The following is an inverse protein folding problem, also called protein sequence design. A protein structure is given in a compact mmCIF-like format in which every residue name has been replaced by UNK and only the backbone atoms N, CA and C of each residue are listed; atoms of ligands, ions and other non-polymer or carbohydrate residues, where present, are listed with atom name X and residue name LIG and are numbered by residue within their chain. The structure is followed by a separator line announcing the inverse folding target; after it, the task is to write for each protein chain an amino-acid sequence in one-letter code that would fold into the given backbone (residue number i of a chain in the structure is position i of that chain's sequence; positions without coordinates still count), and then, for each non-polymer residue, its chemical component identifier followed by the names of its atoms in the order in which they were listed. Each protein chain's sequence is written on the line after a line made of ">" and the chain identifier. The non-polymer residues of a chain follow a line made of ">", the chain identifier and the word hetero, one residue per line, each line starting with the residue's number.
data_IF_256119279029
#
_entry.id   IF_256119279029
#
_cell.length_a   1.000
_cell.length_b   1.000
_cell.length_c   1.000
_cell.angle_alpha   90.00
_cell.angle_beta   90.00
_cell.angle_gamma   90.00
#
_symmetry.space_group_name_H-M   'P 1'
#
loop_
_entity.id
_entity.type
_entity.pdbx_description
1 polymer ?
#
# COMPACT_ATOMS: atom_id res chain seq x y z
N UNK A 1 14.47 -11.79 1.51
CA UNK A 1 15.78 -10.81 0.80
C UNK A 1 15.12 -10.85 -0.86
N UNK A 2 15.32 -9.42 -1.32
CA UNK A 2 14.97 -8.80 -2.60
C UNK A 2 16.35 -9.53 -3.57
N UNK A 3 17.14 -10.36 -2.89
CA UNK A 3 17.79 -11.04 -4.16
C UNK A 3 17.08 -12.74 -3.92
N UNK A 4 16.00 -12.70 -3.67
CA UNK A 4 15.73 -13.90 -3.70
C UNK A 4 14.48 -14.16 -4.31
N UNK A 5 13.77 -12.88 -4.96
CA UNK A 5 12.57 -12.97 -5.75
C UNK A 5 12.16 -13.82 -6.37
N UNK A 6 13.27 -14.38 -6.98
CA UNK A 6 12.87 -15.60 -7.93
C UNK A 6 12.28 -16.59 -7.64
N UNK A 7 12.87 -16.87 -6.33
CA UNK A 7 12.03 -17.90 -5.46
C UNK A 7 10.73 -17.87 -4.81
N UNK A 8 10.36 -17.03 -4.96
CA UNK A 8 8.89 -16.32 -5.08
C UNK A 8 8.21 -16.70 -6.21
N UNK A 9 8.81 -16.35 -7.60
CA UNK A 9 7.88 -16.83 -8.57
C UNK A 9 8.28 -18.50 -9.01
N UNK A 10 8.77 -19.11 -8.77
CA UNK A 10 9.28 -20.38 -8.65
C UNK A 10 7.98 -21.23 -7.65
N UNK A 11 7.97 -20.49 -6.17
CA UNK A 11 6.87 -20.68 -5.61
C UNK A 11 5.07 -21.09 -6.05
N UNK A 12 4.87 -19.41 -6.83
CA UNK A 12 3.97 -19.15 -7.11
C UNK A 12 3.24 -19.82 -8.36
N UNK A 13 4.74 -20.20 -9.32
CA UNK A 13 4.28 -21.03 -10.74
C UNK A 13 4.33 -22.63 -9.87
N UNK A 14 4.92 -23.00 -9.20
CA UNK A 14 4.49 -24.43 -8.39
C UNK A 14 3.20 -24.45 -7.75
N UNK A 15 2.31 -23.45 -7.09
CA UNK A 15 1.16 -22.96 -6.81
C UNK A 15 0.00 -23.44 -7.60
N UNK A 16 0.36 -22.77 -9.13
CA UNK A 16 -0.58 -22.70 -10.12
C UNK A 16 -0.47 -23.64 -11.03
N UNK A 17 0.66 -25.12 -10.78
CA UNK A 17 0.58 -25.89 -11.64
C UNK A 17 -0.27 -26.89 -10.53
N UNK A 18 -0.06 -26.53 -9.12
CA UNK A 18 -0.72 -27.27 -8.28
C UNK A 18 -2.42 -27.11 -8.35
N UNK A 19 -3.00 -26.33 -9.02
CA UNK A 19 -4.37 -25.45 -9.10
C UNK A 19 -4.88 -24.81 -8.20
N UNK A 20 -4.07 -23.68 -7.54
CA UNK A 20 -4.37 -22.47 -7.18
C UNK A 20 -4.78 -21.89 -8.20
N UNK A 21 -6.14 -21.72 -7.71
CA UNK A 21 -7.02 -20.19 -8.23
C UNK A 21 -6.45 -18.98 -7.90
N UNK A 22 -6.85 -18.00 -9.02
CA UNK A 22 -6.26 -16.23 -9.36
C UNK A 22 -7.69 -15.64 -8.66
N UNK A 23 -7.58 -14.48 -8.50
CA UNK A 23 -8.44 -13.37 -8.32
C UNK A 23 -9.73 -13.65 -9.29
N UNK A 24 -9.10 -13.77 -10.76
CA UNK A 24 -9.25 -14.02 -11.91
C UNK A 24 -10.41 -15.34 -12.03
N UNK A 25 -10.40 -16.38 -11.11
CA UNK A 25 -10.69 -17.60 -11.65
C UNK A 25 -12.27 -17.71 -11.22
N UNK A 26 -12.85 -16.51 -10.44
CA UNK A 26 -14.46 -16.62 -9.83
C UNK A 26 -14.25 -15.71 -8.81
N UNK A 27 -15.85 -15.32 -8.75
CA UNK A 27 -16.34 -14.69 -7.56
C UNK A 27 -16.47 -14.97 -6.09
N UNK A 28 -15.74 -16.09 -6.05
CA UNK A 28 -15.24 -16.87 -4.52
C UNK A 28 -13.84 -16.17 -4.60
N UNK A 29 -13.27 -16.35 -5.43
CA UNK A 29 -11.69 -15.87 -4.95
C UNK A 29 -11.52 -15.05 -4.82
N UNK A 30 -11.81 -13.84 -4.79
CA UNK A 30 -11.45 -12.74 -4.45
C UNK A 30 -10.28 -12.42 -3.41
N UNK A 31 -9.65 -12.85 -3.33
CA UNK A 31 -8.14 -12.80 -3.02
C UNK A 31 -6.69 -12.25 -3.39
N UNK A 32 -6.55 -11.19 -2.72
CA UNK A 32 -5.39 -10.36 -3.06
C UNK A 32 -4.35 -11.10 -2.51
N UNK A 33 -3.00 -10.61 -3.58
CA UNK A 33 -1.58 -10.24 -2.84
C UNK A 33 -1.45 -9.54 -2.07
N UNK A 34 -1.30 -9.74 -0.79
CA UNK A 34 -0.59 -8.53 0.17
C UNK A 34 0.83 -8.74 0.36
N UNK A 35 1.64 -7.53 -0.12
CA UNK A 35 2.68 -7.26 0.68
C UNK A 35 3.09 -6.41 1.63
N UNK A 36 3.92 -6.73 2.21
CA UNK A 36 4.26 -6.25 3.79
C UNK A 36 6.33 -5.90 3.09
N UNK A 37 5.97 -4.59 2.74
CA UNK A 37 7.28 -4.04 2.52
C UNK A 37 7.43 -2.96 3.97
N UNK A 38 9.12 -3.79 3.54
CA UNK A 38 9.44 -3.55 5.42
C UNK A 38 10.13 -2.03 5.08
N UNK A 39 10.24 -0.76 5.72
CA UNK A 39 10.51 0.81 5.74
C UNK A 39 11.90 0.41 5.94
N UNK A 40 12.46 1.24 5.16
CA UNK A 40 14.21 1.44 5.65
C UNK A 40 14.33 2.03 6.74
N UNK A 41 13.28 3.43 7.38
CA UNK A 41 13.83 3.86 8.02
C UNK A 41 12.32 4.25 9.21
N UNK A 42 12.47 4.61 10.13
CA UNK A 42 11.14 4.61 10.92
C UNK A 42 11.29 6.11 11.56
N UNK A 43 11.79 7.12 11.16
CA UNK A 43 11.49 8.57 11.08
C UNK A 43 10.30 9.41 10.17
N UNK A 44 10.15 10.24 10.35
CA UNK A 44 9.06 11.18 9.28
C UNK A 44 9.77 11.19 8.11
N UNK A 45 10.93 11.71 8.12
CA UNK A 45 11.48 11.61 6.91
C UNK A 45 11.65 10.54 6.10
N UNK A 46 11.66 9.32 6.30
CA UNK A 46 11.70 8.11 5.09
C UNK A 46 10.16 8.03 5.33
N UNK A 47 9.09 7.67 5.97
CA UNK A 47 7.41 7.61 5.73
C UNK A 47 7.07 8.18 4.81
N UNK A 48 6.89 9.55 5.56
CA UNK A 48 5.96 10.53 4.72
C UNK A 48 6.23 10.79 3.31
N UNK A 49 7.11 10.50 2.89
CA UNK A 49 7.86 10.74 0.88
C UNK A 49 7.10 9.40 0.43
N UNK A 50 7.40 8.11 1.02
CA UNK A 50 6.80 7.00 0.27
C UNK A 50 5.30 7.04 0.63
N UNK A 51 4.74 7.62 1.72
CA UNK A 51 3.35 7.84 1.58
C UNK A 51 2.64 8.66 0.82
N UNK A 52 3.23 9.51 0.56
CA UNK A 52 3.30 10.90 -0.64
C UNK A 52 2.92 10.34 -1.65
N UNK A 53 4.32 9.14 -2.10
CA UNK A 53 4.20 9.04 -3.55
C UNK A 53 2.93 7.68 -4.06
N UNK A 54 2.77 7.10 -2.79
CA UNK A 54 1.92 5.72 -2.98
C UNK A 54 0.23 6.70 -3.37
N UNK A 55 0.18 7.38 -2.34
CA UNK A 55 -1.28 8.32 -2.88
C UNK A 55 -1.36 8.76 -3.70
N UNK A 56 -0.11 9.70 -4.69
CA UNK A 56 -0.54 10.32 -5.42
C UNK A 56 -0.37 9.21 -7.29
N UNK A 57 0.42 7.91 -6.98
CA UNK A 57 0.38 7.34 -7.74
C UNK A 57 -0.65 6.27 -7.70
N UNK A 58 -1.31 5.98 -6.74
CA UNK A 58 -2.51 5.07 -6.37
C UNK A 58 -3.66 5.09 -7.80
N UNK A 59 -4.19 5.88 -8.23
CA UNK A 59 -4.87 5.97 -9.62
C UNK A 59 -4.25 5.17 -10.81
N UNK A 60 -2.78 5.54 -10.88
CA UNK A 60 -2.00 4.74 -12.01
C UNK A 60 -2.03 3.47 -11.29
N UNK A 61 -1.71 2.41 -10.10
CA UNK A 61 -1.16 1.54 -9.73
C UNK A 61 -2.81 0.65 -9.82
N UNK A 62 -3.64 1.33 -9.33
CA UNK A 62 -5.15 0.87 -9.76
C UNK A 62 -5.80 0.54 -10.72
N UNK A 63 -5.04 1.52 -11.73
CA UNK A 63 -5.69 1.24 -13.57
C UNK A 63 -4.26 0.00 -13.77
N UNK A 64 -2.98 -0.31 -13.64
CA UNK A 64 -2.21 -1.24 -14.12
C UNK A 64 -2.35 -2.13 -13.48
N UNK A 65 -3.01 -2.50 -12.16
CA UNK A 65 -2.98 -4.08 -11.55
C UNK A 65 -4.39 -4.28 -12.02
N UNK A 66 -5.27 -3.48 -12.88
CA UNK A 66 -6.13 -4.11 -13.15
C UNK A 66 -7.67 -4.67 -11.76
N UNK A 67 -7.56 -3.68 -11.05
CA UNK A 67 -8.49 -4.39 -9.75
C UNK A 67 -9.71 -5.04 -10.11
N UNK A 68 -9.58 -6.09 -9.94
CA UNK A 68 -10.59 -7.20 -10.38
C UNK A 68 -12.17 -6.50 -9.87
N UNK A 69 -13.36 -6.42 -10.70
CA UNK A 69 -14.53 -5.59 -10.25
C UNK A 69 -15.54 -6.39 -9.33
N UNK A 70 -15.13 -7.20 -8.55
CA UNK A 70 -15.38 -8.22 -7.32
C UNK A 70 -14.67 -7.36 -6.16
N UNK A 71 -13.45 -7.49 -6.56
CA UNK A 71 -12.73 -6.64 -5.29
C UNK A 71 -13.18 -5.36 -5.21
N UNK A 72 -13.26 -4.31 -6.06
CA UNK A 72 -14.12 -2.97 -6.14
C UNK A 72 -15.26 -2.67 -5.44
N UNK A 73 -16.25 -4.40 -5.19
CA UNK A 73 -17.41 -3.77 -4.20
C UNK A 73 -17.22 -4.28 -2.64
N UNK A 74 -16.36 -5.19 -2.51
CA UNK A 74 -15.58 -5.04 -1.48
C UNK A 74 -14.67 -4.19 -0.52
N UNK A 75 -14.97 -3.56 0.85
CA UNK A 75 -14.55 -2.60 1.36
C UNK A 75 -12.87 -2.78 2.42
N UNK A 76 -12.45 -4.12 1.59
CA UNK A 76 -10.88 -4.42 1.93
C UNK A 76 -9.91 -3.36 0.91
N UNK A 77 -9.90 -2.66 -0.16
CA UNK A 77 -8.79 -1.83 -0.52
C UNK A 77 -9.83 -0.91 -0.92
N UNK A 78 -10.46 0.27 -0.26
CA UNK A 78 -10.85 1.65 -0.68
C UNK A 78 -9.34 2.31 -0.35
N UNK A 79 -9.67 3.32 -1.57
CA UNK A 79 -8.92 4.43 -2.05
C UNK A 79 -8.90 5.70 -0.71
N UNK A 80 -7.69 6.23 -0.88
CA UNK A 80 -7.62 7.15 0.34
C UNK A 80 -8.60 8.28 -0.15
N UNK A 81 -9.16 8.87 0.99
CA UNK A 81 -10.21 10.39 0.98
C UNK A 81 -9.38 11.26 -0.22
N UNK A 82 -10.02 12.30 -0.77
CA UNK A 82 -9.32 12.90 -1.56
C UNK A 82 -8.85 14.50 -0.49
N UNK A 83 -9.53 14.76 0.25
CA UNK A 83 -9.17 15.48 1.36
C UNK A 83 -8.15 14.89 2.31
N UNK A 84 -7.62 13.93 2.62
CA UNK A 84 -6.61 13.13 3.00
C UNK A 84 -5.23 13.38 2.11
N UNK A 85 -5.23 12.81 0.50
CA UNK A 85 -4.49 13.56 -0.41
C UNK A 85 -4.20 15.02 0.08
N UNK A 86 -4.87 15.69 -0.31
CA UNK A 86 -4.97 17.42 -0.34
C UNK A 86 -3.98 17.65 0.55
N UNK A 87 -4.23 16.92 2.36
CA UNK A 87 -3.63 17.22 3.34
C UNK A 87 -2.38 16.77 3.18
N UNK A 88 -1.96 16.15 3.11
CA UNK A 88 -0.76 15.52 3.23
C UNK A 88 0.36 15.62 1.83
N UNK A 89 -0.32 16.15 0.88
CA UNK A 89 0.24 16.99 -0.48
C UNK A 89 0.47 18.44 -0.22
N UNK A 90 -0.39 19.17 0.86
CA UNK A 90 0.00 20.45 0.98
C UNK A 90 1.63 20.96 1.07
N UNK A 91 1.79 22.26 0.42
CA UNK A 91 3.64 22.59 0.53
C UNK A 91 3.94 22.61 1.94
N UNK A 92 3.16 23.31 3.28
CA UNK A 92 3.51 23.24 4.60
C UNK A 92 2.96 22.69 5.32
N UNK A 93 2.86 20.72 4.71
CA UNK A 93 2.50 20.21 5.72
C UNK A 93 4.01 18.78 6.20
N UNK A 94 4.52 19.73 7.02
CA UNK A 94 5.78 19.44 7.75
C UNK A 94 5.20 18.87 9.20
N UNK A 95 4.71 17.22 9.05
CA UNK A 95 4.28 17.11 10.48
C UNK A 95 5.74 16.60 11.37
N UNK A 96 4.90 16.04 12.60
CA UNK A 96 6.03 15.53 13.48
C UNK A 96 5.42 13.68 13.73
N UNK A 97 5.92 13.15 13.93
CA UNK A 97 5.64 11.40 13.76
C UNK A 97 4.26 11.35 14.45
N UNK A 98 4.30 11.86 15.97
CA UNK A 98 2.34 11.94 16.33
C UNK A 98 1.40 12.91 15.25
N UNK A 99 1.87 14.16 14.71
CA UNK A 99 0.83 14.54 13.84
C UNK A 99 0.86 13.97 12.57
N UNK A 100 1.50 13.31 11.87
CA UNK A 100 1.46 12.57 11.10
C UNK A 100 0.66 11.09 11.22
N UNK A 101 0.71 10.67 12.47
CA UNK A 101 -0.18 9.27 12.43
C UNK A 101 -1.79 9.92 12.96
N UNK A 102 -1.68 10.88 13.50
CA UNK A 102 -2.86 11.24 14.57
C UNK A 102 -4.02 11.85 12.85
N UNK A 103 -2.98 12.66 11.66
CA UNK A 103 -3.90 13.00 10.27
C UNK A 103 -4.47 11.75 10.08
N UNK A 104 -3.62 10.57 10.07
CA UNK A 104 -4.19 9.82 9.15
C UNK A 104 -5.00 9.02 9.89
N UNK A 105 -4.96 8.36 11.24
CA UNK A 105 -6.03 7.91 12.21
C UNK A 105 -7.70 8.61 11.62
N UNK A 106 -7.54 9.74 11.96
CA UNK A 106 -8.39 10.91 11.95
C UNK A 106 -9.57 10.51 10.20
N UNK A 107 -8.46 10.55 9.06
CA UNK A 107 -8.98 10.30 7.63
C UNK A 107 -9.08 8.90 7.37
N UNK A 108 -8.72 8.03 8.43
CA UNK A 108 -8.81 6.73 7.84
C UNK A 108 -8.52 5.39 8.92
N UNK A 109 -9.58 5.52 9.90
CA UNK A 109 -9.62 4.90 11.09
C UNK A 109 -10.16 3.19 10.58
N UNK A 110 -9.65 2.92 9.86
CA UNK A 110 -9.72 1.46 9.20
C UNK A 110 -8.62 0.42 8.42
N UNK A 111 -8.78 -0.38 8.61
CA UNK A 111 -7.77 -1.48 8.25
C UNK A 111 -8.03 -1.63 6.58
N UNK A 112 -8.86 -0.72 5.82
CA UNK A 112 -9.44 -1.27 4.15
C UNK A 112 -8.77 -0.45 3.81
N UNK A 113 -7.96 0.25 3.69
CA UNK A 113 -7.12 0.96 3.01
C UNK A 113 -5.82 0.15 1.79
N UNK A 114 -6.58 0.74 0.61
CA UNK A 114 -5.48 -0.26 -0.10
C UNK A 114 -3.79 -0.17 -0.11
N UNK A 115 -3.47 1.00 0.80
CA UNK A 115 -2.31 1.06 1.98
C UNK A 115 -2.39 0.85 3.41
N UNK A 116 -2.46 -0.20 3.58
CA UNK A 116 -2.62 -0.24 5.46
C UNK A 116 -1.55 0.26 5.96
N UNK A 117 -1.43 1.53 6.84
CA UNK A 117 -0.44 1.77 7.74
C UNK A 117 -0.68 1.48 9.27
N UNK A 118 -1.31 1.07 9.58
CA UNK A 118 -1.65 0.84 10.63
C UNK A 118 -0.64 -0.01 11.27
N UNK A 119 0.03 -1.11 11.05
CA UNK A 119 0.55 -2.24 11.17
C UNK A 119 2.03 -1.10 11.43
N UNK A 120 2.66 -0.70 10.64
CA UNK A 120 3.80 0.29 10.97
C UNK A 120 3.70 1.81 11.68
N UNK A 121 2.19 2.04 11.85
CA UNK A 121 2.31 3.23 13.07
C UNK A 121 1.64 2.31 14.33
N UNK A 122 0.96 1.02 14.63
CA UNK A 122 0.97 0.30 15.50
C UNK A 122 2.18 -0.09 15.83
N UNK A 123 3.19 -0.34 15.48
CA UNK A 123 5.20 -0.39 15.47
C UNK A 123 5.36 0.90 16.15
N UNK A 124 5.14 1.48 15.76
CA UNK A 124 5.78 2.94 16.10
C UNK A 124 4.81 3.89 17.58
N UNK A 125 3.64 3.69 17.54
CA UNK A 125 3.40 4.34 18.49
C UNK A 125 1.62 3.57 19.00
N UNK A 126 1.89 1.93 19.56
CA UNK A 126 0.84 0.86 19.70
C UNK A 126 -0.67 1.68 20.20
N UNK A 127 -0.28 2.87 21.40
CA UNK A 127 -1.41 3.11 21.99
C UNK A 127 -2.45 4.14 21.14
N UNK A 128 -1.52 4.64 20.49
CA UNK A 128 -2.18 5.81 19.62
C UNK A 128 -3.32 4.90 18.36
N UNK A 129 -2.60 3.94 18.10
CA UNK A 129 -3.38 3.16 17.30
C UNK A 129 -4.88 2.39 17.45
N UNK A 130 -4.40 1.65 18.95
CA UNK A 130 -5.40 1.08 19.52
C UNK A 130 -6.25 1.71 20.38
N UNK A 131 -5.43 3.55 20.38
CA UNK A 131 -7.10 4.42 20.81
C UNK A 131 -7.99 4.92 20.20
N UNK A 132 -7.62 4.60 18.39
CA UNK A 132 -8.55 5.22 17.58
C UNK A 132 -9.23 3.90 16.65
N UNK A 133 -8.67 2.83 16.61
CA UNK A 133 -9.03 1.49 16.01
C UNK A 133 -8.84 0.11 16.90
N UNK A 134 -9.82 -0.05 17.24
CA UNK A 134 -10.09 -1.26 17.97
C UNK A 134 -10.62 -2.54 16.89
N UNK A 135 -9.01 -3.10 16.45
CA UNK A 135 -9.09 -4.39 15.43
C UNK A 135 -8.04 -5.21 15.69
N UNK A 136 -8.09 -6.40 16.50
CA UNK A 136 -7.04 -7.61 17.21
C UNK A 136 -6.52 -7.95 15.73
N UNK A 137 -6.84 -8.06 14.39
CA UNK A 137 -5.75 -8.19 13.54
C UNK A 137 -4.86 -6.90 12.98
N UNK A 138 -4.93 -6.01 13.92
CA UNK A 138 -3.84 -5.57 13.48
C UNK A 138 -2.32 -6.04 14.18
N UNK A 139 -1.42 -6.29 13.05
CA UNK A 139 -0.38 -6.44 13.74
C UNK A 139 0.81 -5.88 13.73
N UNK A 140 1.38 -5.25 14.59
CA UNK A 140 2.26 -4.24 14.73
C UNK A 140 4.16 -4.70 13.95
N UNK A 141 4.04 -3.43 13.02
CA UNK A 141 5.33 -4.50 12.21
C UNK A 141 5.68 -3.24 11.36
N UNK A 142 7.68 -3.49 11.34
CA UNK A 142 7.84 -2.34 10.52
C UNK A 142 7.34 -2.43 8.70
N UNK A 143 6.66 -2.29 8.69
CA UNK A 143 6.16 -2.59 6.98
C UNK A 143 5.38 -1.60 6.52
N UNK A 144 5.13 -1.77 5.46
CA UNK A 144 4.31 -1.23 4.69
C UNK A 144 3.21 -2.53 4.35
N UNK A 145 1.65 -2.29 4.73
CA UNK A 145 0.51 -3.40 4.43
C UNK A 145 -0.05 -2.80 3.39
N UNK A 146 0.82 -3.34 2.01
CA UNK A 146 0.23 -3.07 0.29
C UNK A 146 -1.41 -4.17 0.00
N UNK A 147 -1.83 -4.02 0.13
CA UNK A 147 -3.14 -5.01 -0.14
C UNK A 147 -3.46 -4.54 -1.62
N UNK A 148 -2.95 -3.68 -2.56
CA UNK A 148 -4.37 -3.20 -3.85
C UNK A 148 -3.76 -4.50 -4.79
N UNK A 149 -2.46 -5.28 -4.73
CA UNK A 149 -2.78 -6.15 -5.80
C UNK A 149 -3.40 -7.50 -5.74
N UNK A 150 -4.01 -8.13 -7.05
CA UNK A 150 -4.18 -9.08 -7.39
C UNK A 150 -3.65 -10.31 -6.94
N UNK A 151 -4.21 -11.30 -6.53
CA UNK A 151 -3.44 -12.81 -6.87
C UNK A 151 -3.48 -13.47 -7.99
N UNK A 152 -2.94 -13.39 -8.44
CA UNK A 152 -2.81 -13.97 -10.40
C UNK A 152 -1.70 -14.87 -11.36
N UNK A 153 -2.46 -16.00 -10.84
CA UNK A 153 -1.47 -16.92 -11.69
C UNK A 153 -1.24 -17.35 -12.98
N UNK A 154 -2.12 -16.33 -13.99
CA UNK A 154 -1.63 -16.41 -15.18
C UNK A 154 -1.78 -14.91 -15.67
N UNK A 155 -1.10 -14.86 -17.13
CA UNK A 155 -0.86 -13.91 -17.92
C UNK A 155 0.60 -13.23 -17.61
N UNK A 156 1.10 -12.14 -18.51
CA UNK A 156 2.12 -11.91 -18.59
C UNK A 156 2.55 -10.97 -17.68
N UNK A 157 1.80 -10.08 -16.97
CA UNK A 157 1.86 -9.25 -15.88
C UNK A 157 1.51 -10.53 -14.39
N UNK A 158 1.11 -11.27 -14.36
CA UNK A 158 0.86 -12.29 -13.22
C UNK A 158 2.05 -12.39 -11.99
N UNK A 159 1.93 -12.81 -11.30
CA UNK A 159 2.64 -12.49 -9.90
C UNK A 159 3.50 -11.96 -8.92
N UNK A 160 4.27 -11.62 -8.33
CA UNK A 160 4.80 -10.97 -7.17
C UNK A 160 5.91 -9.91 -7.95
N UNK A 161 6.84 -10.68 -8.62
CA UNK A 161 7.69 -9.92 -9.45
C UNK A 161 7.10 -8.23 -10.52
N UNK A 162 5.81 -8.71 -10.53
CA UNK A 162 5.17 -7.67 -11.58
C UNK A 162 4.69 -6.57 -10.38
N UNK A 163 4.25 -7.20 -9.39
CA UNK A 163 3.96 -6.41 -7.97
C UNK A 163 4.89 -5.05 -7.49
N UNK A 164 6.13 -6.34 -7.63
CA UNK A 164 7.26 -6.02 -6.73
C UNK A 164 7.77 -4.31 -7.61
N UNK A 165 7.96 -4.83 -9.00
CA UNK A 165 8.63 -3.69 -9.90
C UNK A 165 7.26 -2.81 -9.59
N UNK A 166 6.31 -2.38 -9.48
CA UNK A 166 5.18 -1.34 -9.03
C UNK A 166 5.09 -0.46 -7.89
N UNK A 167 5.73 -1.28 -6.82
CA UNK A 167 6.33 -0.94 -5.48
C UNK A 167 7.29 -0.42 -5.94
N UNK A 168 8.06 -0.79 -6.23
CA UNK A 168 9.85 0.00 -6.73
C UNK A 168 9.31 1.48 -7.40
N UNK A 169 8.14 1.85 -8.23
CA UNK A 169 8.05 2.58 -8.70
C UNK A 169 7.62 3.97 -7.85
N UNK A 170 6.82 3.67 -6.43
CA UNK A 170 6.61 4.11 -5.48
C UNK A 170 7.71 4.63 -5.00
N UNK A 171 8.44 3.77 -4.54
CA UNK A 171 10.00 4.14 -3.72
C UNK A 171 11.00 4.67 -4.95
N UNK A 172 10.77 4.87 -6.04
CA UNK A 172 11.56 5.87 -6.82
C UNK A 172 10.97 7.05 -6.30
N UNK A 173 9.95 7.59 -6.58
CA UNK A 173 9.16 8.80 -6.65
C UNK A 173 9.32 9.27 -5.30
N UNK A 174 9.67 8.26 -3.99
CA UNK A 174 9.55 8.65 -2.68
C UNK A 174 11.15 9.28 -2.73
N UNK A 175 11.77 8.60 -3.60
CA UNK A 175 13.44 9.63 -3.51
C UNK A 175 13.73 10.30 -4.34
N UNK A 176 12.75 11.16 -5.16
CA UNK A 176 12.83 12.12 -5.75
C UNK A 176 12.48 12.95 -5.56
N UNK A 177 12.96 14.31 -4.30
CA UNK A 177 12.36 14.98 -3.70
C UNK A 177 11.49 16.57 -4.98
N UNK A 178 12.08 16.52 -5.80
CA UNK A 178 11.98 16.84 -6.20
C UNK A 178 10.64 16.54 -7.14
N UNK A 179 11.18 15.75 -7.90
CA UNK A 179 9.89 14.90 -9.00
C UNK A 179 8.41 15.06 -7.81
N UNK A 180 8.64 14.23 -6.55
CA UNK A 180 7.51 14.22 -5.39
C UNK A 180 6.77 15.41 -5.12
N UNK A 181 7.74 16.52 -5.15
CA UNK A 181 7.12 18.27 -4.83
C UNK A 181 6.21 18.78 -5.68
N UNK A 182 6.92 18.43 -7.18
CA UNK A 182 5.83 19.19 -8.29
C UNK A 182 4.69 17.80 -8.68
N UNK A 183 4.95 17.06 -8.27
CA UNK A 183 3.75 15.71 -8.19
C UNK A 183 2.62 16.29 -7.32
N UNK A 184 3.09 16.70 -5.99
CA UNK A 184 2.11 17.37 -4.86
C UNK A 184 1.11 18.62 -5.36
N UNK A 185 1.71 19.42 -6.10
CA UNK A 185 1.73 20.75 -6.77
C UNK A 185 0.94 20.25 -7.65
N UNK A 186 1.35 19.93 -8.51
CA UNK A 186 0.08 19.08 -9.47
C UNK A 186 -1.31 18.82 -9.28
N UNK A 187 -1.25 17.90 -7.56
CA UNK A 187 -2.26 17.27 -7.27
C UNK A 187 -3.25 18.38 -6.87
N UNK A 188 -2.56 19.40 -6.11
CA UNK A 188 -3.31 20.52 -5.53
C UNK A 188 -3.78 21.62 -6.53
N UNK A 189 -3.82 22.03 -7.71
CA UNK A 189 -4.72 22.75 -8.49
C UNK A 189 -5.38 21.93 -9.30
#
# INVERSE_FOLDING_TARGET
>A
PWTELNQIEDLYRALHKAGAAGTDEGLLYAFGLHMNVETSGTTVGHILPTLKAYLLLSPWLRSAIQVDGTRRIFPYIDPFPSSYIKRVCAPDYTPDLNAMIGDYLSFNPTRNRELDMLPLFSHLRAARVSGAVDDPRIKARPAYHWRLPNALFSGQEAGPLAEWSRWVTVERLAADSDGLDKACESFQG
#
